data_IF_064052154917
#
_entry.id   IF_064052154917
#
_cell.length_a   1.000
_cell.length_b   1.000
_cell.length_c   1.000
_cell.angle_alpha   90.00
_cell.angle_beta   90.00
_cell.angle_gamma   90.00
#
_symmetry.space_group_name_H-M   'P 1'
#
loop_
_entity.id
_entity.type
_entity.pdbx_description
1 polymer ?
#
# COMPACT_ATOMS: atom_id res chain seq x y z
N UNK A 1 -29.20 19.35 -3.73
CA UNK A 1 -28.84 17.96 -4.53
C UNK A 1 -27.51 17.73 -3.36
N UNK A 2 -27.92 16.07 -2.58
CA UNK A 2 -27.10 15.84 -2.12
C UNK A 2 -25.73 15.48 -3.20
N UNK A 3 -24.49 15.86 -2.89
CA UNK A 3 -23.58 15.64 -3.43
C UNK A 3 -23.01 13.71 -3.02
N UNK A 4 -23.25 12.67 -3.42
CA UNK A 4 -22.87 11.30 -3.33
C UNK A 4 -21.33 11.73 -3.44
N UNK A 5 -20.78 11.28 -2.39
CA UNK A 5 -19.07 10.77 -2.08
C UNK A 5 -18.55 9.62 -3.20
N UNK A 6 -17.90 9.15 -3.74
CA UNK A 6 -17.46 7.87 -3.43
C UNK A 6 -17.87 6.86 -2.81
N UNK A 7 -17.08 6.99 -1.81
CA UNK A 7 -17.63 6.30 -0.96
C UNK A 7 -19.17 5.63 -0.45
N UNK A 8 -20.09 6.89 -0.57
CA UNK A 8 -21.04 6.59 -0.22
C UNK A 8 -22.27 5.89 -1.21
N UNK A 9 -21.64 6.00 -2.74
CA UNK A 9 -22.04 4.79 -3.59
C UNK A 9 -21.47 3.28 -3.59
N UNK A 10 -20.32 3.31 -2.99
CA UNK A 10 -19.73 1.95 -2.70
C UNK A 10 -20.06 1.35 -1.54
N UNK A 11 -20.59 1.97 -0.38
CA UNK A 11 -21.61 1.55 0.56
C UNK A 11 -22.94 0.97 0.18
N UNK A 12 -23.48 1.47 -0.80
CA UNK A 12 -24.90 1.45 -0.85
C UNK A 12 -24.94 0.33 -1.37
N UNK A 13 -23.56 0.12 -2.68
CA UNK A 13 -23.94 -1.24 -3.75
C UNK A 13 -23.36 -2.40 -3.03
N UNK A 14 -22.94 -2.30 -1.97
CA UNK A 14 -22.14 -3.65 -1.02
C UNK A 14 -23.26 -3.84 -0.03
N UNK A 15 -24.30 -2.75 0.48
CA UNK A 15 -25.21 -3.16 0.94
C UNK A 15 -27.10 -3.22 0.47
N UNK A 16 -27.00 -3.21 -0.56
CA UNK A 16 -27.76 -3.72 -1.79
C UNK A 16 -27.70 -4.87 -2.82
N UNK A 17 -28.51 -5.98 -2.90
CA UNK A 17 -28.61 -7.10 -3.50
C UNK A 17 -27.97 -6.77 -4.87
N UNK A 18 -26.89 -7.52 -5.04
CA UNK A 18 -26.44 -6.90 -6.38
C UNK A 18 -27.38 -7.76 -7.57
N UNK A 19 -27.68 -6.77 -8.60
CA UNK A 19 -28.26 -7.62 -9.77
C UNK A 19 -28.03 -8.53 -10.61
N UNK A 20 -29.10 -9.53 -11.01
CA UNK A 20 -28.84 -10.39 -12.23
C UNK A 20 -28.26 -10.18 -13.51
N UNK A 21 -27.79 -10.53 -14.52
CA UNK A 21 -27.18 -10.23 -15.56
C UNK A 21 -28.29 -10.55 -17.03
N UNK A 22 -29.52 -10.02 -17.46
CA UNK A 22 -30.54 -10.27 -18.23
C UNK A 22 -30.35 -11.02 -19.11
N UNK A 23 -29.17 -11.59 -19.81
CA UNK A 23 -28.85 -12.03 -20.93
C UNK A 23 -28.16 -13.76 -20.47
N UNK A 24 -28.12 -13.55 -19.55
CA UNK A 24 -26.98 -15.30 -18.67
C UNK A 24 -27.68 -15.67 -17.13
N UNK A 25 -28.58 -14.54 -16.35
CA UNK A 25 -28.54 -15.24 -15.42
C UNK A 25 -27.47 -14.73 -14.36
N UNK A 26 -26.44 -15.12 -14.46
CA UNK A 26 -25.41 -14.89 -13.58
C UNK A 26 -25.22 -13.47 -12.47
N UNK A 27 -25.49 -13.89 -11.42
CA UNK A 27 -25.01 -12.81 -10.48
C UNK A 27 -24.01 -11.50 -11.26
N UNK A 28 -24.06 -10.15 -11.26
CA UNK A 28 -22.83 -8.71 -11.60
C UNK A 28 -21.85 -9.14 -10.34
N UNK A 29 -21.07 -8.47 -11.34
CA UNK A 29 -19.85 -8.19 -9.92
C UNK A 29 -20.03 -6.61 -9.53
N UNK A 30 -18.80 -6.00 -8.97
CA UNK A 30 -19.30 -4.76 -8.69
C UNK A 30 -17.66 -3.95 -8.83
N UNK A 31 -17.68 -3.14 -9.94
CA UNK A 31 -16.67 -2.43 -10.91
C UNK A 31 -16.46 -1.22 -10.66
N UNK A 32 -15.31 -1.20 -10.63
CA UNK A 32 -14.77 0.06 -10.65
C UNK A 32 -14.57 0.95 -11.39
N UNK A 33 -14.74 2.11 -12.01
CA UNK A 33 -14.77 2.92 -12.86
C UNK A 33 -13.28 3.25 -12.85
N UNK A 34 -12.78 3.36 -13.76
CA UNK A 34 -10.78 3.77 -13.84
C UNK A 34 -10.97 4.93 -13.55
N UNK A 35 -10.18 6.04 -12.44
CA UNK A 35 -9.83 6.82 -12.36
C UNK A 35 -9.22 7.61 -13.12
N UNK A 36 -8.69 7.12 -15.13
CA UNK A 36 -8.23 7.64 -15.91
C UNK A 36 -9.09 7.02 -17.38
N UNK A 37 -10.48 8.10 -17.42
CA UNK A 37 -11.17 7.48 -18.51
C UNK A 37 -10.61 8.12 -19.86
N UNK A 38 -9.96 6.94 -20.65
CA UNK A 38 -9.29 7.09 -21.75
C UNK A 38 -10.82 7.26 -23.38
N UNK A 39 -10.92 8.33 -22.79
CA UNK A 39 -12.19 8.84 -24.26
C UNK A 39 -12.57 10.71 -23.84
N UNK A 40 -13.42 10.84 -24.67
CA UNK A 40 -14.52 11.64 -24.71
C UNK A 40 -15.26 12.47 -23.03
N UNK A 41 -14.35 12.14 -21.71
CA UNK A 41 -14.16 12.63 -20.61
C UNK A 41 -15.50 12.94 -19.53
N UNK A 42 -16.88 11.62 -19.75
CA UNK A 42 -17.62 11.78 -19.15
C UNK A 42 -18.03 10.41 -17.80
N UNK A 43 -17.09 9.54 -18.65
CA UNK A 43 -17.31 8.45 -18.13
C UNK A 43 -18.66 7.67 -18.20
N UNK A 44 -18.43 6.94 -17.29
CA UNK A 44 -20.13 6.25 -16.67
C UNK A 44 -21.23 7.30 -16.32
N UNK A 45 -20.77 8.53 -15.85
CA UNK A 45 -21.80 9.22 -14.56
C UNK A 45 -21.50 8.29 -13.18
N UNK A 46 -21.12 7.45 -12.63
CA UNK A 46 -20.93 6.71 -11.43
C UNK A 46 -19.34 6.26 -11.44
N UNK A 47 -18.91 6.26 -9.88
CA UNK A 47 -17.81 5.95 -9.90
C UNK A 47 -17.97 3.86 -9.57
N UNK A 48 -18.74 3.59 -9.81
CA UNK A 48 -19.12 2.02 -9.72
C UNK A 48 -20.04 1.57 -10.63
N UNK A 49 -19.93 0.80 -11.23
CA UNK A 49 -21.18 0.03 -11.93
C UNK A 49 -21.20 -1.83 -10.93
N UNK A 50 -22.29 -2.37 -11.83
CA UNK A 50 -22.26 -3.85 -11.97
C UNK A 50 -21.64 -3.98 -13.41
N UNK A 51 -21.03 -5.59 -12.86
CA UNK A 51 -20.86 -5.69 -14.68
C UNK A 51 -20.98 -7.01 -14.97
N UNK A 52 -21.38 -8.01 -15.48
CA UNK A 52 -21.77 -9.39 -15.87
C UNK A 52 -19.87 -9.37 -16.25
N UNK A 53 -19.12 -10.49 -15.80
CA UNK A 53 -18.25 -11.17 -16.06
C UNK A 53 -17.93 -12.22 -16.32
N UNK A 54 -19.26 -12.83 -16.95
CA UNK A 54 -19.67 -14.28 -17.33
C UNK A 54 -19.10 -14.42 -18.93
N UNK A 55 -17.71 -15.13 -19.39
CA UNK A 55 -17.33 -15.31 -20.41
C UNK A 55 -18.45 -16.10 -21.18
N UNK A 56 -19.63 -16.82 -20.80
CA UNK A 56 -20.17 -17.85 -21.37
C UNK A 56 -21.55 -17.20 -22.04
N UNK A 57 -21.74 -15.32 -21.19
CA UNK A 57 -22.80 -14.62 -21.32
C UNK A 57 -23.39 -15.04 -23.05
N UNK A 58 -24.50 -14.63 -23.09
CA UNK A 58 -24.72 -14.70 -24.86
C UNK A 58 -24.23 -12.90 -25.48
N UNK A 59 -24.41 -12.24 -24.63
CA UNK A 59 -24.67 -10.71 -25.39
C UNK A 59 -22.70 -10.48 -25.36
N UNK A 60 -22.16 -11.24 -24.42
CA UNK A 60 -20.24 -11.21 -24.64
C UNK A 60 -19.81 -12.41 -25.72
N UNK A 61 -20.72 -13.32 -25.95
CA UNK A 61 -19.96 -14.42 -26.99
C UNK A 61 -20.66 -13.79 -28.54
N UNK A 62 -22.03 -13.21 -28.83
CA UNK A 62 -22.23 -12.91 -29.87
C UNK A 62 -22.06 -11.86 -30.09
N UNK A 63 -21.51 -10.48 -29.29
CA UNK A 63 -20.64 -9.32 -29.12
C UNK A 63 -19.60 -9.44 -30.00
N UNK A 64 -18.59 -10.42 -30.26
CA UNK A 64 -17.90 -10.72 -31.00
C UNK A 64 -17.80 -10.90 -32.14
N UNK A 65 -18.73 -11.23 -32.93
CA UNK A 65 -19.42 -11.37 -33.82
C UNK A 65 -19.88 -10.03 -34.51
N UNK A 66 -20.95 -9.41 -33.70
CA UNK A 66 -21.73 -8.69 -34.19
C UNK A 66 -20.39 -7.62 -34.23
N UNK A 67 -19.77 -7.08 -33.44
CA UNK A 67 -18.58 -6.24 -33.58
C UNK A 67 -17.63 -6.29 -35.15
N UNK A 68 -17.25 -7.65 -35.17
CA UNK A 68 -16.20 -8.30 -36.26
C UNK A 68 -16.77 -8.10 -37.55
N UNK A 69 -18.21 -8.46 -38.00
CA UNK A 69 -19.20 -8.14 -38.64
C UNK A 69 -19.32 -7.13 -39.49
N UNK A 70 -19.88 -5.86 -38.68
CA UNK A 70 -20.54 -4.37 -38.99
C UNK A 70 -19.16 -3.25 -38.66
N UNK A 71 -17.90 -3.68 -37.72
CA UNK A 71 -17.14 -2.88 -37.84
C UNK A 71 -15.64 -3.47 -37.82
N UNK A 72 -15.40 -4.32 -38.15
CA UNK A 72 -14.10 -5.55 -38.65
C UNK A 72 -13.45 -4.73 -37.75
N UNK A 73 -13.58 -4.69 -35.70
CA UNK A 73 -12.67 -4.58 -34.85
C UNK A 73 -13.31 -5.98 -33.96
N UNK A 74 -11.78 -6.46 -33.49
CA UNK A 74 -11.47 -6.96 -32.58
C UNK A 74 -11.96 -6.83 -31.30
N UNK A 75 -13.49 -6.64 -30.90
CA UNK A 75 -14.20 -6.63 -29.36
C UNK A 75 -15.59 -6.69 -29.80
N UNK A 76 -16.40 -6.66 -27.71
CA UNK A 76 -17.41 -7.59 -27.75
C UNK A 76 -17.71 -6.73 -26.90
N UNK A 77 -18.98 -7.12 -25.80
CA UNK A 77 -20.25 -6.30 -24.78
C UNK A 77 -19.77 -6.67 -23.51
N UNK A 78 -19.95 -6.00 -22.87
CA UNK A 78 -20.47 -6.90 -20.97
C UNK A 78 -20.85 -6.00 -20.82
N UNK A 79 -22.39 -6.88 -20.25
CA UNK A 79 -23.66 -6.25 -19.61
C UNK A 79 -23.37 -5.47 -18.42
N UNK A 80 -23.46 -3.73 -18.12
CA UNK A 80 -23.32 -3.52 -17.21
C UNK A 80 -24.52 -3.03 -16.56
N UNK A 81 -24.64 -2.45 -15.13
CA UNK A 81 -26.16 -2.11 -14.47
C UNK A 81 -25.38 -1.06 -13.94
N UNK A 82 -26.70 0.44 -13.50
CA UNK A 82 -26.30 1.35 -13.45
C UNK A 82 -26.36 0.97 -11.47
N UNK A 83 -25.85 1.73 -10.64
CA UNK A 83 -26.36 1.09 -9.42
C UNK A 83 -27.32 1.93 -8.66
N UNK A 84 -27.47 3.40 -9.32
CA UNK A 84 -28.58 4.37 -9.05
C UNK A 84 -30.11 3.96 -9.46
N UNK A 85 -29.72 4.13 -11.20
CA UNK A 85 -31.00 4.19 -11.87
C UNK A 85 -31.54 2.45 -11.88
N UNK A 86 -30.32 1.41 -12.03
CA UNK A 86 -31.06 0.02 -12.35
C UNK A 86 -30.67 -0.29 -13.95
N UNK A 87 -30.57 1.15 -14.55
CA UNK A 87 -30.32 0.98 -16.04
C UNK A 87 -29.52 0.25 -16.14
N UNK A 88 -29.92 -1.09 -17.40
CA UNK A 88 -29.06 -1.86 -17.94
C UNK A 88 -28.29 -1.49 -19.18
N UNK A 89 -27.21 -1.77 -19.43
CA UNK A 89 -26.36 -0.81 -20.69
C UNK A 89 -25.34 -1.80 -20.92
N UNK A 90 -24.66 -1.84 -21.96
CA UNK A 90 -23.44 -2.48 -22.74
C UNK A 90 -22.31 -1.73 -22.64
N UNK A 91 -20.81 -2.31 -22.01
CA UNK A 91 -19.79 -1.53 -22.16
C UNK A 91 -18.90 -2.43 -22.95
N UNK A 92 -18.35 -1.55 -23.92
CA UNK A 92 -17.40 -2.24 -25.32
C UNK A 92 -16.00 -2.85 -24.17
N UNK A 93 -15.75 -4.33 -24.78
CA UNK A 93 -14.39 -4.84 -24.09
C UNK A 93 -13.38 -5.03 -25.27
N UNK A 94 -11.92 -5.28 -25.22
CA UNK A 94 -11.23 -4.93 -26.47
C UNK A 94 -10.60 -6.57 -26.02
N UNK A 95 -10.82 -7.37 -25.08
CA UNK A 95 -10.46 -8.87 -24.81
C UNK A 95 -11.25 -9.46 -24.14
N UNK A 96 -10.88 -10.14 -23.54
CA UNK A 96 -11.92 -11.33 -22.55
C UNK A 96 -11.53 -10.97 -21.25
N UNK A 97 -10.22 -10.00 -20.88
CA UNK A 97 -9.87 -9.93 -19.60
C UNK A 97 -9.90 -8.38 -19.13
N UNK A 98 -10.87 -7.70 -20.83
CA UNK A 98 -11.32 -6.53 -20.24
C UNK A 98 -11.71 -5.63 -19.97
N UNK A 99 -11.48 -5.07 -18.56
CA UNK A 99 -12.31 -4.42 -17.57
C UNK A 99 -11.97 -5.16 -16.02
N UNK A 100 -11.54 -6.65 -16.32
CA UNK A 100 -11.46 -7.46 -15.18
C UNK A 100 -9.88 -6.86 -13.92
N UNK A 101 -9.40 -5.87 -14.61
CA UNK A 101 -8.36 -4.75 -13.02
C UNK A 101 -8.89 -4.18 -12.38
N UNK A 102 -10.51 -4.04 -12.57
CA UNK A 102 -10.88 -3.06 -11.52
C UNK A 102 -12.13 -3.87 -10.93
N UNK A 103 -11.83 -5.26 -11.18
CA UNK A 103 -13.48 -5.93 -10.27
C UNK A 103 -13.05 -5.72 -8.56
N UNK A 104 -14.03 -5.09 -7.53
CA UNK A 104 -13.57 -5.26 -6.57
C UNK A 104 -13.90 -6.71 -6.28
N UNK A 105 -13.14 -7.43 -5.57
CA UNK A 105 -12.81 -8.37 -4.49
C UNK A 105 -12.92 -7.89 -3.25
N UNK A 106 -14.58 -7.75 -2.74
CA UNK A 106 -14.22 -7.91 -1.19
C UNK A 106 -13.98 -8.15 0.02
N UNK A 107 -13.03 -9.33 -0.02
CA UNK A 107 -12.10 -9.83 0.53
C UNK A 107 -10.91 -9.58 0.19
N UNK A 108 -10.20 -9.10 -0.50
CA UNK A 108 -9.21 -8.09 -1.18
C UNK A 108 -9.51 -7.01 -0.31
N UNK A 109 -10.26 -5.81 -0.72
CA UNK A 109 -10.23 -4.52 -0.41
C UNK A 109 -10.49 -4.76 1.46
N UNK A 110 -11.27 -5.88 1.92
CA UNK A 110 -11.36 -5.64 3.27
C UNK A 110 -10.28 -5.99 3.90
N UNK A 111 -9.37 -6.91 3.14
CA UNK A 111 -8.19 -7.37 3.57
C UNK A 111 -7.20 -6.46 3.86
N UNK A 112 -7.45 -5.53 2.75
CA UNK A 112 -6.29 -4.07 2.51
C UNK A 112 -6.68 -3.08 3.53
N UNK A 113 -8.15 -2.55 3.93
CA UNK A 113 -8.58 -2.04 4.80
C UNK A 113 -8.27 -2.10 6.56
N UNK A 114 -8.22 -3.58 6.53
CA UNK A 114 -7.79 -4.31 7.83
C UNK A 114 -6.34 -3.96 8.15
N UNK A 115 -5.66 -4.08 7.14
CA UNK A 115 -4.21 -3.67 7.05
C UNK A 115 -3.86 -2.50 7.43
N UNK A 116 -4.57 -1.62 6.79
CA UNK A 116 -4.72 0.14 6.65
C UNK A 116 -4.66 0.57 8.12
N UNK A 117 -5.90 0.03 8.46
CA UNK A 117 -6.31 0.34 10.16
C UNK A 117 -5.30 -0.22 11.04
N UNK A 118 -4.53 -1.67 11.01
CA UNK A 118 -3.88 -2.22 11.60
C UNK A 118 -2.46 -1.30 11.61
N UNK A 119 -2.35 -0.50 10.62
CA UNK A 119 -1.25 0.27 10.28
C UNK A 119 -0.98 1.58 11.40
N UNK A 120 -2.36 2.08 10.88
CA UNK A 120 -2.89 3.26 11.32
C UNK A 120 -2.65 3.10 13.15
N UNK A 121 -3.32 2.40 13.95
CA UNK A 121 -3.45 2.14 15.31
C UNK A 121 -2.13 1.81 15.74
N UNK A 122 -1.09 0.75 15.12
CA UNK A 122 0.57 0.86 15.03
C UNK A 122 1.41 2.13 14.91
N UNK A 123 0.68 3.05 14.26
CA UNK A 123 1.56 3.76 14.04
C UNK A 123 1.29 5.19 15.13
N UNK A 124 0.42 5.32 15.88
CA UNK A 124 -0.49 5.92 16.93
C UNK A 124 0.22 5.45 18.27
N UNK A 125 0.32 4.21 18.15
CA UNK A 125 1.20 3.54 19.81
C UNK A 125 2.41 4.12 19.60
N UNK A 126 3.09 4.03 18.24
CA UNK A 126 4.45 4.32 18.07
C UNK A 126 4.74 5.95 18.63
N UNK A 127 3.77 6.92 18.16
CA UNK A 127 3.95 8.21 18.47
C UNK A 127 3.61 8.48 19.96
N UNK A 128 2.83 7.49 20.57
CA UNK A 128 2.88 7.37 22.37
C UNK A 128 4.14 7.22 22.85
N UNK A 129 4.81 6.35 22.39
CA UNK A 129 6.32 5.94 22.79
C UNK A 129 7.11 6.99 22.66
N UNK A 130 6.98 7.93 21.47
CA UNK A 130 7.86 8.68 20.99
C UNK A 130 7.53 10.10 21.72
N UNK A 131 6.55 10.68 21.68
CA UNK A 131 5.88 11.57 23.34
C UNK A 131 6.66 11.19 24.41
N UNK A 132 6.63 9.83 24.58
CA UNK A 132 6.83 9.39 25.97
C UNK A 132 8.81 9.30 26.13
N UNK A 133 9.37 9.79 25.00
CA UNK A 133 10.90 9.35 25.06
C UNK A 133 11.11 8.15 25.20
N UNK A 134 10.36 7.11 25.27
CA UNK A 134 10.59 5.75 25.64
C UNK A 134 11.16 5.44 23.83
N UNK A 135 12.70 5.55 24.29
CA UNK A 135 13.81 4.71 23.09
C UNK A 135 13.55 3.10 23.41
N UNK A 136 13.14 2.03 24.61
CA UNK A 136 13.17 0.82 24.26
C UNK A 136 12.25 0.40 23.74
N UNK A 137 11.27 1.03 23.84
CA UNK A 137 10.05 0.30 23.40
C UNK A 137 9.74 0.86 21.64
N UNK A 138 10.35 1.92 20.95
CA UNK A 138 10.51 2.13 20.01
C UNK A 138 11.44 1.01 19.21
N UNK A 139 12.73 0.79 19.85
CA UNK A 139 13.43 -0.25 19.69
C UNK A 139 12.99 -1.40 19.47
N UNK A 140 11.88 -1.99 20.44
CA UNK A 140 11.38 -2.90 19.97
C UNK A 140 10.31 -3.30 18.76
N UNK A 141 9.63 -2.03 18.75
CA UNK A 141 8.27 -2.17 17.42
C UNK A 141 9.85 -2.19 16.12
N UNK A 142 11.00 -1.53 15.94
CA UNK A 142 11.76 -1.41 14.92
C UNK A 142 12.55 -3.15 14.98
N UNK A 143 12.74 -3.39 15.81
CA UNK A 143 13.13 -5.22 15.59
C UNK A 143 12.31 -6.13 15.42
N UNK A 144 10.90 -6.02 15.53
CA UNK A 144 9.94 -7.03 15.45
C UNK A 144 9.86 -7.25 14.18
N UNK A 145 9.75 -8.20 13.74
CA UNK A 145 9.77 -8.77 12.07
C UNK A 145 8.19 -9.05 11.81
N UNK A 146 7.34 -9.37 12.71
CA UNK A 146 5.97 -8.96 12.10
C UNK A 146 5.43 -7.51 12.20
N UNK A 147 6.17 -6.72 12.31
CA UNK A 147 5.74 -5.43 12.07
C UNK A 147 5.59 -4.99 10.86
N UNK A 148 4.73 -4.29 9.99
CA UNK A 148 4.29 -3.68 8.73
C UNK A 148 5.67 -2.29 8.53
N UNK A 149 6.08 -2.68 7.20
CA UNK A 149 7.43 -2.07 7.20
C UNK A 149 7.07 -0.78 6.93
N UNK A 150 6.17 0.27 6.43
CA UNK A 150 6.04 1.66 7.40
C UNK A 150 6.14 2.04 8.24
N UNK A 151 5.59 1.02 9.17
CA UNK A 151 5.82 1.26 10.88
C UNK A 151 7.35 1.27 11.22
N UNK A 152 7.81 0.11 10.35
CA UNK A 152 9.14 -0.42 10.96
C UNK A 152 10.11 1.01 10.61
N UNK A 153 9.98 1.73 9.55
CA UNK A 153 10.43 2.80 8.91
C UNK A 153 10.46 4.05 9.92
N UNK A 154 9.39 4.17 10.26
CA UNK A 154 8.72 5.45 10.88
C UNK A 154 9.34 5.03 12.57
N UNK A 155 9.33 3.96 13.08
CA UNK A 155 10.27 3.51 14.08
C UNK A 155 11.87 3.64 13.95
N UNK A 156 12.47 3.46 12.85
CA UNK A 156 13.28 3.85 12.69
C UNK A 156 14.13 5.52 12.88
N UNK A 157 12.91 5.88 12.34
CA UNK A 157 13.44 7.91 12.33
C UNK A 157 13.39 7.83 13.68
N UNK A 158 12.35 7.93 14.08
CA UNK A 158 12.05 8.12 15.92
C UNK A 158 13.17 7.99 16.70
N UNK A 159 14.04 6.27 16.89
CA UNK A 159 14.77 5.66 17.33
C UNK A 159 16.24 6.50 16.99
N UNK A 160 16.23 7.57 16.07
CA UNK A 160 17.30 8.62 15.13
C UNK A 160 17.63 9.73 16.46
N UNK A 161 16.33 10.29 16.30
CA UNK A 161 15.70 11.72 17.07
C UNK A 161 15.69 11.28 18.70
N UNK A 162 15.72 9.81 19.29
CA UNK A 162 15.65 9.70 21.09
C UNK A 162 16.36 8.81 21.61
N UNK A 163 17.08 8.00 20.92
CA UNK A 163 17.91 6.59 20.98
C UNK A 163 19.27 7.49 21.52
N UNK A 164 19.55 6.60 22.46
CA UNK A 164 20.46 6.62 23.13
C UNK A 164 22.20 5.63 22.37
N UNK A 165 23.24 5.73 23.18
CA UNK A 165 24.05 4.66 22.66
C UNK A 165 23.54 3.28 22.50
N UNK A 166 22.73 2.75 23.60
CA UNK A 166 22.58 1.08 23.72
C UNK A 166 21.69 0.82 22.68
N UNK A 167 21.40 1.81 21.77
CA UNK A 167 20.46 1.50 20.85
C UNK A 167 20.57 1.11 19.82
N UNK A 168 22.51 0.93 20.00
CA UNK A 168 23.30 0.97 18.61
C UNK A 168 23.65 -0.57 18.24
N UNK A 169 23.93 -1.57 19.55
CA UNK A 169 24.02 -2.53 19.58
C UNK A 169 23.13 -3.60 18.82
N UNK A 170 21.84 -3.70 19.26
CA UNK A 170 20.90 -3.84 19.14
C UNK A 170 20.16 -4.01 17.38
N UNK A 171 20.69 -2.94 17.26
CA UNK A 171 20.64 -2.51 15.30
C UNK A 171 20.97 -3.36 14.93
N UNK A 172 22.60 -3.03 15.20
CA UNK A 172 23.93 -3.63 14.28
C UNK A 172 23.38 -4.87 14.08
N UNK A 173 23.19 -5.60 15.13
CA UNK A 173 22.96 -7.01 15.30
C UNK A 173 21.79 -7.44 14.86
N UNK A 174 20.71 -6.77 14.23
CA UNK A 174 19.34 -7.12 13.54
C UNK A 174 19.45 -6.84 12.04
N UNK A 175 19.25 -7.99 11.73
CA UNK A 175 19.06 -8.45 9.90
C UNK A 175 17.44 -7.49 9.83
N UNK A 176 17.88 -6.60 9.08
CA UNK A 176 16.87 -6.10 8.37
C UNK A 176 16.45 -6.76 6.64
N UNK A 177 15.44 -6.96 6.30
CA UNK A 177 15.26 -7.52 4.62
C UNK A 177 15.32 -6.71 4.02
N UNK A 178 14.34 -5.43 4.01
CA UNK A 178 14.15 -4.40 3.26
C UNK A 178 15.04 -2.93 3.67
N UNK A 179 15.66 -2.78 1.96
CA UNK A 179 16.78 -1.59 2.04
C UNK A 179 16.40 -0.39 2.31
N UNK A 180 15.18 -0.01 2.17
CA UNK A 180 15.10 1.38 2.69
C UNK A 180 14.98 1.58 4.07
N UNK A 181 14.71 0.27 4.79
CA UNK A 181 14.64 0.01 6.27
C UNK A 181 16.10 0.31 6.80
N UNK A 182 17.07 -0.66 5.88
CA UNK A 182 18.51 -0.47 6.15
C UNK A 182 19.05 0.65 6.02
N UNK A 183 19.12 1.50 5.08
CA UNK A 183 19.90 2.77 4.88
C UNK A 183 18.70 3.66 5.89
N UNK A 184 17.94 3.81 6.23
CA UNK A 184 16.74 4.71 7.32
C UNK A 184 17.50 4.22 8.39
N UNK A 185 17.85 3.02 8.70
CA UNK A 185 18.50 2.47 9.90
C UNK A 185 20.15 2.96 10.17
N UNK A 186 20.71 3.12 9.13
CA UNK A 186 22.31 3.70 8.87
C UNK A 186 22.43 5.08 9.09
N UNK A 187 20.86 5.80 9.06
CA UNK A 187 21.32 7.38 9.19
C UNK A 187 20.89 7.66 10.46
N UNK A 188 20.05 6.99 11.06
CA UNK A 188 19.56 6.90 12.38
C UNK A 188 20.71 7.02 13.19
N UNK A 189 21.35 5.66 13.03
CA UNK A 189 22.60 5.49 14.12
C UNK A 189 23.66 6.50 13.39
N UNK A 190 24.09 6.91 12.42
CA UNK A 190 24.90 8.48 12.72
C UNK A 190 24.27 9.16 13.32
N UNK A 191 22.69 9.53 13.07
CA UNK A 191 22.41 10.79 14.50
C UNK A 191 22.71 10.40 15.36
N UNK A 192 22.48 9.42 16.01
CA UNK A 192 22.70 9.27 17.25
C UNK A 192 24.22 9.34 18.30
N UNK A 193 24.82 8.92 17.14
CA UNK A 193 26.44 9.28 17.23
C UNK A 193 26.58 10.34 17.30
N UNK A 194 26.13 11.47 16.29
CA UNK A 194 26.25 12.92 16.14
C UNK A 194 26.06 13.60 17.27
N UNK A 195 24.75 13.58 17.74
CA UNK A 195 24.33 13.86 18.63
C UNK A 195 25.05 13.41 19.91
N UNK A 196 25.46 12.18 20.44
CA UNK A 196 26.25 12.15 21.36
C UNK A 196 28.20 12.08 21.63
N UNK A 197 28.52 12.86 20.15
CA UNK A 197 29.80 13.17 20.09
C UNK A 197 30.56 11.88 20.08
N UNK A 198 30.07 10.62 19.53
CA UNK A 198 31.18 9.48 19.48
C UNK A 198 30.70 9.26 17.90
N UNK A 199 31.75 7.56 17.97
CA UNK A 199 31.37 6.84 16.21
C UNK A 199 32.17 5.81 16.91
N UNK A 200 31.98 4.86 15.78
CA UNK A 200 32.35 3.68 16.00
C UNK A 200 33.48 3.17 15.65
N UNK A 201 34.54 2.89 16.28
CA UNK A 201 35.46 2.43 15.95
C UNK A 201 35.98 1.43 14.52
N UNK A 202 36.45 1.52 13.46
CA UNK A 202 36.82 0.57 12.01
C UNK A 202 37.35 -0.54 12.66
N UNK A 203 37.68 -0.65 13.50
CA UNK A 203 38.69 -1.76 13.41
C UNK A 203 38.01 -2.76 14.86
N UNK A 204 37.59 -2.67 15.64
CA UNK A 204 36.88 -3.18 16.53
C UNK A 204 35.50 -3.01 17.15
N UNK A 205 34.71 -2.11 16.06
CA UNK A 205 33.69 -1.51 16.21
C UNK A 205 32.55 -0.48 17.58
N UNK A 206 33.90 -0.61 18.45
CA UNK A 206 33.75 0.07 19.49
C UNK A 206 33.42 1.27 19.78
N UNK A 207 32.31 1.85 20.36
CA UNK A 207 31.70 3.46 20.89
C UNK A 207 32.86 4.01 21.41
N UNK A 208 33.41 5.41 20.62
CA UNK A 208 34.37 5.87 20.70
C UNK A 208 34.24 7.11 20.67
N UNK A 209 34.59 8.65 21.14
CA UNK A 209 34.31 9.83 21.13
C UNK A 209 35.17 10.46 19.92
N UNK A 210 34.09 11.21 19.28
CA UNK A 210 33.98 11.54 18.03
C UNK A 210 35.68 12.15 17.38
N UNK A 211 36.28 12.64 18.21
CA UNK A 211 37.83 13.47 18.20
C UNK A 211 39.08 12.29 18.60
N UNK A 212 38.55 10.97 18.66
CA UNK A 212 39.41 9.97 19.15
C UNK A 212 40.28 10.43 17.85
N UNK A 213 41.43 9.86 18.40
CA UNK A 213 42.80 9.86 16.98
C UNK A 213 43.29 8.08 17.53
N UNK A 214 43.30 7.93 18.78
CA UNK A 214 43.76 6.38 19.04
C UNK A 214 42.58 5.73 19.57
N UNK A 215 42.25 4.35 19.39
CA UNK A 215 41.33 3.65 20.59
C UNK A 215 41.99 2.94 21.34
N UNK A 216 40.95 3.43 22.39
CA UNK A 216 41.06 2.98 23.52
C UNK A 216 41.20 1.81 24.30
N UNK A 217 40.56 1.15 22.75
CA UNK A 217 40.11 -0.26 23.11
C UNK A 217 40.95 -1.59 22.57
N UNK A 218 41.12 -1.20 21.28
CA UNK A 218 42.16 -2.11 20.35
C UNK A 218 43.50 -1.34 20.27
N UNK A 219 43.89 -0.20 20.52
CA UNK A 219 45.05 0.40 20.34
C UNK A 219 45.59 1.06 18.75
N UNK A 220 44.41 0.91 17.85
CA UNK A 220 45.24 1.57 16.71
C UNK A 220 44.86 2.73 16.56
N UNK A 221 45.93 3.63 15.61
CA UNK A 221 45.40 4.77 15.28
C UNK A 221 43.59 4.61 14.29
N UNK A 222 43.06 5.81 14.56
CA UNK A 222 41.73 5.81 13.64
C UNK A 222 41.96 6.86 12.78
N UNK A 223 41.67 6.29 11.15
CA UNK A 223 41.85 6.98 9.59
C UNK A 223 41.38 8.99 10.33
N UNK A 224 42.05 9.64 9.89
CA UNK A 224 41.60 11.36 10.01
C UNK A 224 40.16 11.40 9.26
N UNK A 225 39.14 12.04 9.79
CA UNK A 225 38.05 12.43 8.83
C UNK A 225 38.27 13.44 8.40
N UNK A 226 38.44 13.45 6.49
CA UNK A 226 38.29 14.17 5.85
C UNK A 226 37.48 14.88 5.45
#
# INVERSE_FOLDING_TARGET
MAILTREDVYNKMVSQKRPVCPHCGKEMAIWECPPVCFSDGLGWGTPYLFVCFNDDCPQFVEGWKNIMDNYATTASYRCICDPMSGNIDCMTVYSREGGGGYIIDEEIKAKEEAQKAAEKRSLRKLKTYYEALDAEAILRVLLAEKTLPNVRLEAAKMIGDVGGLDVIEPIRNHAFENDLIKERVAKSIEQVHERNYTKECPFCAEIIKARAIVCKHCGKDLPEVK
#
